data_IF_537199775878
#
_entry.id   IF_537199775878
#
_cell.length_a   1.000
_cell.length_b   1.000
_cell.length_c   1.000
_cell.angle_alpha   90.00
_cell.angle_beta   90.00
_cell.angle_gamma   90.00
#
_symmetry.space_group_name_H-M   'P 1'
#
loop_
_entity.id
_entity.type
_entity.pdbx_description
1 polymer ?
#
# COMPACT_ATOMS: atom_id res chain seq x y z
N UNK A 1 -17.34 -3.86 -21.38
CA UNK A 1 -16.09 -3.87 -21.24
C UNK A 1 -15.60 -3.65 -19.72
N UNK A 2 -14.29 -3.90 -19.02
CA UNK A 2 -14.02 -3.47 -17.59
C UNK A 2 -14.66 -2.46 -17.18
N UNK A 3 -14.59 -1.50 -17.46
CA UNK A 3 -15.26 -0.17 -17.16
C UNK A 3 -16.59 -0.31 -17.10
N UNK A 4 -17.33 -1.29 -17.30
CA UNK A 4 -18.64 -1.43 -17.08
C UNK A 4 -18.84 -2.32 -16.20
N UNK A 5 -18.07 -3.16 -15.66
CA UNK A 5 -18.33 -4.32 -14.56
C UNK A 5 -18.73 -3.81 -13.65
N UNK A 6 -19.75 -4.30 -12.93
CA UNK A 6 -19.97 -4.42 -11.30
C UNK A 6 -18.88 -4.30 -10.33
N UNK A 7 -17.58 -4.50 -10.55
CA UNK A 7 -16.85 -3.99 -9.69
C UNK A 7 -16.13 -2.86 -10.07
N UNK A 8 -15.89 -2.17 -11.23
CA UNK A 8 -15.42 -0.41 -11.82
C UNK A 8 -16.96 0.24 -11.02
N UNK A 9 -17.88 -0.11 -10.92
CA UNK A 9 -19.15 0.50 -10.51
C UNK A 9 -18.96 0.73 -8.95
N UNK A 10 -19.13 -0.30 -8.11
CA UNK A 10 -18.62 -0.64 -6.74
C UNK A 10 -17.67 0.60 -6.76
N UNK A 11 -15.94 0.13 -7.14
CA UNK A 11 -15.03 1.54 -6.80
C UNK A 11 -15.71 3.09 -6.72
N UNK A 12 -16.51 2.73 -8.30
CA UNK A 12 -16.74 4.34 -8.51
C UNK A 12 -17.54 4.87 -7.05
N UNK A 13 -18.73 3.65 -6.53
CA UNK A 13 -19.50 4.18 -5.63
C UNK A 13 -19.17 4.71 -4.69
N UNK A 14 -18.07 3.44 -3.71
CA UNK A 14 -17.24 3.82 -2.99
C UNK A 14 -16.45 4.81 -2.71
N UNK A 15 -15.71 5.45 -3.89
CA UNK A 15 -14.64 6.55 -4.24
C UNK A 15 -15.72 8.13 -4.13
N UNK A 16 -16.75 8.26 -4.48
CA UNK A 16 -17.47 8.94 -4.27
C UNK A 16 -18.00 9.74 -3.28
N UNK A 17 -18.75 8.03 -2.82
CA UNK A 17 -19.20 8.13 -1.12
C UNK A 17 -18.43 8.94 -0.17
N UNK A 18 -16.75 8.29 -0.28
CA UNK A 18 -15.64 8.84 0.32
C UNK A 18 -14.85 10.18 0.49
N UNK A 19 -15.20 10.87 -1.13
CA UNK A 19 -14.90 11.96 -1.71
C UNK A 19 -15.85 13.10 -0.70
N UNK A 20 -17.30 12.52 -0.84
CA UNK A 20 -18.54 13.73 -0.44
C UNK A 20 -17.83 13.61 1.59
N UNK A 21 -17.76 12.70 1.53
CA UNK A 21 -17.46 12.42 3.44
C UNK A 21 -16.66 13.32 3.99
N UNK A 22 -16.99 14.26 4.34
CA UNK A 22 -15.84 14.99 5.51
C UNK A 22 -15.32 14.93 5.75
N UNK A 23 -15.80 13.87 7.11
CA UNK A 23 -14.84 13.36 8.18
C UNK A 23 -13.80 12.08 7.71
N UNK A 24 -14.17 11.63 6.41
CA UNK A 24 -13.42 10.66 5.78
C UNK A 24 -11.93 11.76 4.93
N UNK A 25 -12.31 12.92 4.41
CA UNK A 25 -11.52 13.95 4.02
C UNK A 25 -11.02 14.87 5.16
N UNK A 26 -11.43 14.59 6.96
CA UNK A 26 -10.27 14.96 7.42
C UNK A 26 -9.34 14.34 7.46
N UNK A 27 -9.66 12.42 8.21
CA UNK A 27 -8.63 12.02 8.45
C UNK A 27 -7.91 11.45 7.52
N UNK A 28 -7.87 11.62 6.42
CA UNK A 28 -6.93 11.73 4.85
C UNK A 28 -5.80 12.50 4.93
N UNK A 29 -6.96 13.86 5.42
CA UNK A 29 -5.89 14.74 5.26
C UNK A 29 -4.70 15.44 6.40
N UNK A 30 -5.01 15.26 7.73
CA UNK A 30 -4.63 14.52 8.93
C UNK A 30 -3.61 13.68 8.61
N UNK A 31 -3.99 12.50 8.08
CA UNK A 31 -2.94 11.45 8.09
C UNK A 31 -1.85 12.01 7.11
N UNK A 32 -2.18 12.10 5.55
CA UNK A 32 -0.97 13.08 4.86
C UNK A 32 -0.34 13.93 5.15
N UNK A 33 -0.93 14.92 6.10
CA UNK A 33 0.27 15.78 7.17
C UNK A 33 1.63 15.02 7.71
N UNK A 34 0.60 14.28 8.47
CA UNK A 34 1.84 13.72 9.51
C UNK A 34 2.79 12.32 8.85
N UNK A 35 2.61 11.87 7.79
CA UNK A 35 2.87 11.42 6.90
C UNK A 35 4.08 12.37 6.47
N UNK A 36 3.94 13.64 6.13
CA UNK A 36 5.30 14.50 5.50
C UNK A 36 5.71 14.52 6.77
N UNK A 37 5.67 15.03 8.00
CA UNK A 37 6.43 15.12 9.10
C UNK A 37 7.04 14.14 9.23
N UNK A 38 6.60 12.39 9.34
CA UNK A 38 7.29 11.65 9.52
C UNK A 38 8.20 11.31 8.21
N UNK A 39 8.12 11.50 7.33
CA UNK A 39 9.16 11.48 5.90
C UNK A 39 10.28 12.36 6.74
N UNK A 40 10.50 13.24 7.13
CA UNK A 40 10.89 14.21 7.51
C UNK A 40 11.96 13.72 8.64
N UNK A 41 11.14 13.25 9.85
CA UNK A 41 11.85 12.71 10.89
C UNK A 41 12.81 11.81 10.69
N UNK A 42 12.12 10.97 9.55
CA UNK A 42 13.00 9.48 9.19
C UNK A 42 14.06 9.84 8.17
N UNK A 43 13.91 10.81 7.55
CA UNK A 43 15.59 11.25 6.98
C UNK A 43 16.53 11.32 7.66
N UNK A 44 16.34 11.99 8.75
CA UNK A 44 17.27 12.14 10.08
C UNK A 44 17.39 10.75 11.08
N UNK A 45 16.77 9.96 10.84
CA UNK A 45 16.40 8.71 11.42
C UNK A 45 16.67 8.17 13.26
N UNK A 46 16.96 7.41 13.52
CA UNK A 46 16.16 7.42 14.94
C UNK A 46 16.71 8.27 16.82
N UNK A 47 17.81 9.19 15.80
CA UNK A 47 18.47 10.03 16.76
C UNK A 47 17.80 11.24 16.26
N UNK A 48 16.51 11.93 15.73
CA UNK A 48 15.54 13.07 15.80
C UNK A 48 14.93 12.88 16.83
N UNK A 49 14.99 13.92 17.77
CA UNK A 49 14.09 14.20 19.33
C UNK A 49 12.59 13.38 19.26
N UNK A 50 11.70 14.00 18.14
CA UNK A 50 10.38 13.77 18.11
C UNK A 50 10.46 12.54 16.95
N UNK A 51 11.07 12.00 16.86
CA UNK A 51 11.08 10.78 16.16
C UNK A 51 9.85 9.57 16.72
N UNK A 52 10.23 9.64 17.84
CA UNK A 52 9.05 8.65 18.69
C UNK A 52 7.68 8.78 18.84
N UNK A 53 7.69 9.86 19.01
CA UNK A 53 6.28 11.07 18.73
C UNK A 53 5.64 10.54 17.57
N UNK A 54 6.35 11.43 16.17
CA UNK A 54 5.71 11.27 15.37
C UNK A 54 5.25 9.95 14.37
N UNK A 55 6.30 9.10 14.72
CA UNK A 55 6.05 7.63 14.94
C UNK A 55 4.93 6.97 15.37
N UNK A 56 4.11 7.01 16.59
CA UNK A 56 3.11 7.30 17.60
C UNK A 56 1.71 7.46 16.53
N UNK A 57 1.88 9.06 16.66
CA UNK A 57 1.25 9.89 16.19
C UNK A 57 0.63 9.33 14.72
N UNK A 58 1.73 8.48 13.44
CA UNK A 58 1.07 8.33 12.32
C UNK A 58 0.65 7.15 12.54
N UNK A 59 0.72 6.10 13.66
CA UNK A 59 0.48 4.73 13.54
C UNK A 59 -1.22 4.82 14.16
N UNK A 60 -1.57 5.99 14.92
CA UNK A 60 -2.77 6.37 15.88
C UNK A 60 -3.59 6.77 14.33
N UNK A 61 -3.36 7.54 13.94
CA UNK A 61 -4.08 8.89 12.62
C UNK A 61 -4.09 7.49 11.54
N UNK A 62 -3.28 6.25 11.21
CA UNK A 62 -3.51 5.62 10.41
C UNK A 62 -4.83 4.36 11.03
N UNK A 63 -4.79 3.91 11.95
CA UNK A 63 -5.83 3.14 12.88
C UNK A 63 -7.26 3.96 12.44
N UNK A 64 -6.78 5.23 13.05
CA UNK A 64 -8.73 5.74 12.60
C UNK A 64 -8.97 5.90 10.92
N UNK A 65 -8.06 6.05 10.52
CA UNK A 65 -8.16 6.32 8.90
C UNK A 65 -8.88 4.34 8.21
N UNK A 66 -7.98 3.74 8.63
CA UNK A 66 -8.30 2.07 8.18
C UNK A 66 -9.60 1.30 8.73
N UNK A 67 -10.12 2.31 10.19
CA UNK A 67 -11.12 1.76 10.66
C UNK A 67 -12.46 2.47 10.33
N UNK A 68 -12.16 3.49 9.67
CA UNK A 68 -13.45 4.50 9.20
C UNK A 68 -14.13 4.02 8.05
N UNK A 69 -15.21 3.74 8.38
CA UNK A 69 -16.47 2.40 7.21
C UNK A 69 -16.33 2.94 5.52
N UNK A 70 -16.39 4.55 5.70
CA UNK A 70 -16.26 4.84 4.21
C UNK A 70 -14.53 4.62 3.04
N UNK A 71 -13.98 4.97 4.34
CA UNK A 71 -12.31 4.67 3.68
C UNK A 71 -12.04 2.82 3.76
N UNK A 72 -12.25 2.11 4.66
CA UNK A 72 -12.32 1.12 4.95
C UNK A 72 -13.10 0.32 3.55
N UNK A 73 -13.99 0.61 3.32
CA UNK A 73 -14.99 0.19 2.23
C UNK A 73 -14.38 0.68 0.46
N UNK A 74 -14.54 2.21 0.44
CA UNK A 74 -13.06 1.91 -0.75
C UNK A 74 -12.25 1.40 -1.05
N UNK A 75 -11.58 1.32 -0.20
CA UNK A 75 -9.94 0.02 0.00
C UNK A 75 -10.34 -1.19 -0.44
N UNK A 76 -11.58 -1.10 -0.07
CA UNK A 76 -11.96 -3.22 -0.41
C UNK A 76 -12.28 -3.12 -1.70
N UNK A 77 -13.37 -1.81 -2.24
CA UNK A 77 -13.50 -1.56 -3.78
C UNK A 77 -12.09 -2.04 -4.48
N UNK A 78 -11.17 -1.34 -4.40
CA UNK A 78 -10.20 -0.71 -4.69
C UNK A 78 -8.98 -2.04 -5.19
N UNK A 79 -8.95 -2.96 -3.97
CA UNK A 79 -8.74 -4.07 -3.72
C UNK A 79 -9.15 -5.19 -4.78
N UNK A 80 -9.98 -5.32 -5.45
CA UNK A 80 -11.04 -6.22 -5.34
C UNK A 80 -11.05 -5.39 -7.15
N UNK A 81 -11.09 -4.30 -7.68
CA UNK A 81 -10.22 -3.89 -9.03
C UNK A 81 -9.25 -3.99 -9.23
N UNK A 82 -8.21 -3.97 -8.38
CA UNK A 82 -7.02 -4.45 -8.96
C UNK A 82 -6.80 -5.76 -9.10
N UNK A 83 -6.87 -7.02 -8.69
CA UNK A 83 -7.43 -8.26 -8.44
C UNK A 83 -8.17 -8.56 -9.96
N UNK A 84 -8.84 -7.98 -10.30
CA UNK A 84 -9.72 -8.37 -11.65
C UNK A 84 -8.47 -7.59 -12.72
N UNK A 85 -7.52 -6.47 -12.36
CA UNK A 85 -6.68 -5.57 -13.58
C UNK A 85 -5.53 -7.08 -13.57
N UNK A 86 -5.59 -6.90 -12.15
CA UNK A 86 -4.04 -8.48 -12.09
C UNK A 86 -4.42 -9.01 -13.03
N UNK A 87 -5.38 -10.60 -12.84
CA UNK A 87 -6.20 -11.55 -13.62
C UNK A 87 -5.97 -11.32 -14.61
N UNK A 88 -6.12 -9.71 -15.41
CA UNK A 88 -6.18 -9.82 -17.04
C UNK A 88 -5.03 -9.79 -17.21
N UNK A 89 -3.76 -8.77 -17.12
CA UNK A 89 -2.60 -8.87 -16.89
C UNK A 89 -2.10 -10.60 -16.67
N UNK A 90 -2.44 -11.37 -16.08
CA UNK A 90 -1.59 -12.45 -16.22
C UNK A 90 -2.49 -13.49 -17.16
N UNK A 91 -3.36 -13.17 -17.76
CA UNK A 91 -4.54 -13.81 -18.98
C UNK A 91 -3.28 -13.87 -20.23
N UNK A 92 -3.33 -12.33 -20.04
CA UNK A 92 -2.55 -11.88 -21.62
C UNK A 92 -1.13 -12.10 -21.63
N UNK A 93 -0.55 -11.89 -20.64
CA UNK A 93 1.34 -12.43 -19.97
C UNK A 93 1.39 -14.05 -20.67
N UNK A 94 0.20 -14.69 -20.27
CA UNK A 94 0.10 -16.11 -20.65
C UNK A 94 -0.10 -16.00 -21.95
N UNK A 95 -1.13 -15.99 -22.21
CA UNK A 95 -1.13 -15.84 -24.03
C UNK A 95 0.16 -15.05 -25.09
N UNK A 96 0.84 -14.91 -24.49
CA UNK A 96 1.95 -14.50 -25.19
C UNK A 96 3.29 -15.04 -24.88
N UNK A 97 3.28 -15.49 -23.66
CA UNK A 97 4.49 -16.83 -23.52
C UNK A 97 4.18 -17.15 -21.81
N UNK A 98 4.08 -18.60 -21.73
CA UNK A 98 4.16 -19.35 -20.52
C UNK A 98 4.77 -18.83 -19.77
N UNK A 99 6.55 -18.15 -20.33
CA UNK A 99 7.61 -17.72 -19.22
C UNK A 99 7.80 -16.53 -18.79
N UNK A 100 6.43 -15.44 -19.01
CA UNK A 100 6.84 -14.35 -18.77
C UNK A 100 6.25 -14.33 -17.81
N UNK A 101 6.98 -13.29 -16.62
CA UNK A 101 6.47 -13.22 -15.64
C UNK A 101 5.67 -11.95 -15.20
N UNK A 102 4.62 -11.91 -15.25
CA UNK A 102 3.80 -10.84 -14.89
C UNK A 102 3.65 -9.85 -13.34
N UNK A 103 4.21 -8.44 -13.01
CA UNK A 103 4.06 -8.40 -11.28
C UNK A 103 2.52 -7.67 -11.09
N UNK A 104 2.05 -8.61 -10.81
CA UNK A 104 0.58 -8.40 -10.05
C UNK A 104 0.94 -7.65 -8.74
N UNK A 105 1.55 -6.80 -8.29
CA UNK A 105 1.84 -5.98 -7.29
C UNK A 105 1.77 -6.86 -5.85
N UNK A 106 2.05 -8.48 -5.96
CA UNK A 106 1.97 -9.13 -4.85
C UNK A 106 3.64 -9.58 -4.63
N UNK A 107 4.27 -9.51 -3.63
CA UNK A 107 5.82 -9.69 -3.14
C UNK A 107 6.25 -10.99 -3.08
N UNK A 108 4.99 -11.76 -3.31
CA UNK A 108 5.62 -13.44 -3.36
C UNK A 108 5.66 -13.30 -5.17
N UNK A 109 5.33 -12.33 -6.20
CA UNK A 109 6.39 -12.88 -7.05
C UNK A 109 8.08 -11.77 -7.10
N UNK A 110 7.99 -11.12 -6.72
CA UNK A 110 9.04 -10.59 -6.70
C UNK A 110 10.17 -11.37 -5.95
N UNK A 111 9.81 -12.34 -5.07
CA UNK A 111 10.63 -13.32 -4.07
C UNK A 111 11.07 -14.57 -5.43
N UNK A 112 10.60 -14.50 -6.39
CA UNK A 112 10.93 -15.42 -7.29
C UNK A 112 11.88 -14.84 -8.39
N UNK A 113 12.32 -13.91 -7.93
CA UNK A 113 13.84 -13.18 -8.78
C UNK A 113 14.99 -13.67 -8.00
N UNK A 114 15.20 -14.81 -7.99
CA UNK A 114 16.51 -15.40 -7.26
C UNK A 114 17.57 -14.52 -8.05
N UNK A 115 18.03 -14.04 -7.01
CA UNK A 115 19.42 -12.85 -6.59
C UNK A 115 20.19 -13.54 -5.32
N UNK A 116 21.01 -14.58 -5.94
CA UNK A 116 21.80 -14.11 -4.73
C UNK A 116 22.94 -13.10 -4.94
N UNK A 117 23.00 -12.36 -4.20
CA UNK A 117 23.79 -11.44 -3.95
C UNK A 117 24.21 -10.88 -2.41
N UNK A 118 25.23 -11.57 -2.40
CA UNK A 118 26.80 -11.15 -1.25
C UNK A 118 27.27 -9.82 -2.03
N UNK A 119 27.48 -8.63 -1.68
CA UNK A 119 28.17 -7.55 -1.80
C UNK A 119 27.54 -6.21 -1.07
N UNK A 120 28.02 -6.11 -0.10
CA UNK A 120 28.31 -5.07 0.26
C UNK A 120 27.70 -4.28 1.88
N UNK A 121 28.28 -4.40 2.73
CA UNK A 121 28.47 -3.53 4.39
C UNK A 121 28.21 -3.60 5.43
N UNK A 122 27.86 -4.69 6.42
CA UNK A 122 27.40 -4.19 7.55
C UNK A 122 27.46 -6.21 8.22
N UNK A 123 28.31 -6.22 9.14
CA UNK A 123 27.95 -6.85 10.07
C UNK A 123 26.93 -7.57 10.32
N UNK A 124 26.42 -8.73 10.49
CA UNK A 124 24.85 -8.95 11.37
C UNK A 124 26.06 -9.89 11.99
N UNK A 125 26.33 -9.18 13.50
CA UNK A 125 26.59 -9.91 14.69
C UNK A 125 25.69 -10.83 15.53
N UNK A 126 24.61 -12.09 14.97
CA UNK A 126 24.21 -12.82 15.81
C UNK A 126 24.85 -13.40 16.72
N UNK A 127 24.64 -12.90 18.45
CA UNK A 127 25.62 -13.99 19.39
C UNK A 127 24.11 -14.95 19.54
N UNK A 128 23.95 -15.82 19.80
CA UNK A 128 22.99 -16.80 20.32
C UNK A 128 23.97 -17.12 21.76
N UNK A 129 23.17 -16.75 22.70
CA UNK A 129 22.96 -17.10 23.76
C UNK A 129 21.54 -18.10 24.31
#
# INVERSE_FOLDING_TARGET
MIVESDVAEEYRRCFYHMQQDEKAQQLIHRFVQLKERYEDVQRFGKYHPDYKEVTKQVREAKRELDLYGPIAAFKRAEKEMQSLLDEISTMIGRAVSENIKVPTGNPYFDSLSCGGGCGSGGACGCRTK
#
